data_IF_142535713714
#
_entry.id   IF_142535713714
#
_cell.length_a   1.000
_cell.length_b   1.000
_cell.length_c   1.000
_cell.angle_alpha   90.00
_cell.angle_beta   90.00
_cell.angle_gamma   90.00
#
_symmetry.space_group_name_H-M   'P 1'
#
loop_
_entity.id
_entity.type
_entity.pdbx_description
1 polymer ?
#
# COMPACT_ATOMS: atom_id res chain seq x y z
N UNK A 1 -3.77 -0.40 26.59
CA UNK A 1 -2.19 -1.10 26.46
C UNK A 1 -3.15 -2.89 25.75
N UNK A 2 -4.28 -3.44 26.28
CA UNK A 2 -4.83 -4.60 25.60
C UNK A 2 -5.19 -3.71 24.42
N UNK A 3 -5.51 -2.84 23.88
CA UNK A 3 -6.43 -2.06 22.52
C UNK A 3 -4.94 -2.05 21.84
N UNK A 4 -3.95 -1.67 21.87
CA UNK A 4 -2.79 -2.13 21.25
C UNK A 4 -2.17 -3.50 20.30
N UNK A 5 -2.80 -4.68 21.19
CA UNK A 5 -2.64 -6.59 20.42
C UNK A 5 -3.86 -6.20 20.02
N UNK A 6 -5.03 -6.31 20.06
CA UNK A 6 -6.24 -6.13 19.25
C UNK A 6 -5.54 -5.35 18.18
N UNK A 7 -5.27 -3.81 18.18
CA UNK A 7 -5.05 -3.61 16.83
C UNK A 7 -3.81 -4.31 16.06
N UNK A 8 -2.86 -4.42 16.98
CA UNK A 8 -2.01 -4.86 15.71
C UNK A 8 -2.49 -6.60 15.36
N UNK A 9 -3.20 -7.23 15.98
CA UNK A 9 -4.24 -8.62 15.12
C UNK A 9 -4.81 -8.38 13.98
N UNK A 10 -5.72 -6.84 14.22
CA UNK A 10 -6.64 -6.66 13.27
C UNK A 10 -6.12 -6.08 12.20
N UNK A 11 -4.78 -5.10 12.12
CA UNK A 11 -3.75 -5.06 11.06
C UNK A 11 -3.15 -6.14 10.97
N UNK A 12 -2.64 -7.19 11.29
CA UNK A 12 -2.32 -8.37 11.37
C UNK A 12 -2.65 -9.42 9.93
N UNK A 13 -4.39 -9.05 10.08
CA UNK A 13 -5.54 -9.72 9.14
C UNK A 13 -5.89 -8.86 8.16
N UNK A 14 -5.39 -7.79 8.07
CA UNK A 14 -5.72 -6.11 6.79
C UNK A 14 -7.00 -5.76 7.00
N UNK A 15 -7.28 -5.65 8.53
CA UNK A 15 -8.46 -4.89 8.80
C UNK A 15 -7.80 -3.14 9.52
N UNK A 16 -8.88 -2.37 9.30
CA UNK A 16 -8.40 -1.23 10.33
C UNK A 16 -8.18 -1.81 11.52
N UNK A 17 -7.77 -0.60 12.57
CA UNK A 17 -7.40 -0.04 14.30
C UNK A 17 -8.79 0.29 14.53
N UNK A 18 -9.60 0.29 15.72
CA UNK A 18 -10.44 1.09 16.40
C UNK A 18 -9.95 2.06 17.16
N UNK A 19 -9.07 2.59 16.87
CA UNK A 19 -8.23 4.42 16.73
C UNK A 19 -9.02 5.13 16.32
N UNK A 20 -9.34 6.28 17.21
CA UNK A 20 -10.08 7.53 16.48
C UNK A 20 -8.87 7.66 15.55
N UNK A 21 -9.27 8.45 14.46
CA UNK A 21 -8.76 8.47 13.39
C UNK A 21 -7.49 10.58 13.17
N UNK A 22 -7.76 10.88 14.36
CA UNK A 22 -6.94 11.94 14.42
C UNK A 22 -5.78 11.42 15.36
N UNK A 23 -5.27 10.48 15.52
CA UNK A 23 -3.67 10.11 16.04
C UNK A 23 -2.95 10.54 14.67
N UNK A 24 -2.06 11.58 15.20
CA UNK A 24 -0.80 11.96 14.34
C UNK A 24 0.50 12.30 15.43
N UNK A 25 1.57 11.60 15.08
CA UNK A 25 2.86 11.96 16.01
C UNK A 25 3.89 12.68 15.24
N UNK A 26 3.44 12.80 13.91
CA UNK A 26 4.47 14.12 13.00
C UNK A 26 3.32 14.56 12.17
N UNK A 27 3.24 15.66 12.07
CA UNK A 27 1.99 15.98 11.37
C UNK A 27 2.92 16.90 9.88
N UNK A 28 2.53 17.24 8.87
CA UNK A 28 2.96 17.81 7.86
C UNK A 28 3.74 19.30 8.24
N UNK A 29 2.98 20.05 9.63
CA UNK A 29 3.41 21.25 10.54
C UNK A 29 4.49 21.03 11.07
N UNK A 30 4.82 19.83 11.67
CA UNK A 30 5.75 18.95 12.74
C UNK A 30 6.98 18.89 11.68
N UNK A 31 7.18 18.48 10.46
CA UNK A 31 7.55 18.57 9.08
C UNK A 31 8.64 19.41 9.20
N UNK A 32 7.38 20.53 8.46
CA UNK A 32 8.14 22.09 7.75
C UNK A 32 8.71 22.49 9.09
N UNK A 33 8.30 22.38 10.31
CA UNK A 33 9.27 23.01 11.07
C UNK A 33 10.06 22.44 11.65
N UNK A 34 10.56 20.87 11.81
CA UNK A 34 11.90 20.18 11.56
C UNK A 34 13.12 20.72 10.32
N UNK A 35 12.63 21.10 9.25
CA UNK A 35 13.08 21.74 8.07
C UNK A 35 13.57 22.77 8.27
N UNK A 36 12.74 23.88 8.55
CA UNK A 36 13.48 25.54 8.91
C UNK A 36 14.13 25.32 10.19
N UNK A 37 14.30 24.58 11.12
CA UNK A 37 15.38 24.33 12.16
C UNK A 37 16.59 24.14 11.34
N UNK A 38 16.87 23.44 10.52
CA UNK A 38 17.97 23.23 9.70
C UNK A 38 18.13 24.08 8.34
N UNK A 39 17.13 25.04 8.33
CA UNK A 39 17.52 25.69 7.62
C UNK A 39 17.06 25.72 6.20
N UNK A 40 16.36 24.54 5.90
CA UNK A 40 15.35 24.54 4.59
C UNK A 40 13.85 25.07 4.56
N UNK A 41 13.56 25.60 3.77
CA UNK A 41 12.40 25.92 3.13
C UNK A 41 10.97 25.09 3.26
N UNK A 42 9.98 25.46 3.84
CA UNK A 42 8.71 24.49 3.82
C UNK A 42 8.45 23.94 2.65
N UNK A 43 8.37 22.98 2.24
CA UNK A 43 7.73 22.01 0.89
C UNK A 43 6.37 21.33 0.79
N UNK A 44 5.72 21.68 2.03
CA UNK A 44 4.03 21.40 1.13
C UNK A 44 3.75 22.32 2.25
N UNK A 45 1.80 22.24 2.12
CA UNK A 45 1.28 22.66 3.18
C UNK A 45 0.78 22.12 4.17
N UNK A 46 0.71 22.68 5.32
CA UNK A 46 0.52 22.58 6.79
C UNK A 46 -1.05 21.26 6.96
N UNK A 47 -2.13 22.55 5.88
CA UNK A 47 -3.28 22.15 5.96
C UNK A 47 -3.64 21.24 4.54
N UNK A 48 -2.52 20.66 4.03
CA UNK A 48 -2.51 19.33 2.88
C UNK A 48 -4.05 18.61 2.62
N UNK A 49 -4.61 18.73 1.61
CA UNK A 49 -5.90 17.52 1.76
C UNK A 49 -5.75 16.75 0.26
N UNK A 50 -5.37 15.73 0.18
CA UNK A 50 -5.46 14.72 -0.62
C UNK A 50 -7.11 14.63 -1.40
N UNK A 51 -6.48 15.08 -2.85
CA UNK A 51 -8.17 15.33 -3.17
C UNK A 51 -8.14 14.48 -4.80
N UNK A 52 -8.51 13.40 -5.07
CA UNK A 52 -8.10 13.05 -6.22
C UNK A 52 -8.45 13.64 -7.66
N UNK A 53 -7.52 13.60 -8.64
CA UNK A 53 -7.41 14.32 -9.41
C UNK A 53 -7.04 15.86 -9.64
N UNK A 54 -6.83 15.88 -8.12
CA UNK A 54 -6.42 17.29 -7.79
C UNK A 54 -5.12 17.38 -7.37
N UNK A 55 -4.64 16.91 -6.03
CA UNK A 55 -3.43 17.09 -5.45
C UNK A 55 -3.09 15.25 -5.40
N UNK A 56 -3.48 14.19 -5.46
CA UNK A 56 -3.17 12.82 -5.22
C UNK A 56 -3.74 12.18 -6.58
N UNK A 57 -3.13 11.57 -6.65
CA UNK A 57 -3.20 10.11 -8.36
C UNK A 57 -3.11 8.51 -7.75
N UNK A 58 -4.52 8.16 -7.91
CA UNK A 58 -4.41 6.75 -7.62
C UNK A 58 -4.67 6.21 -8.63
N UNK A 59 -4.00 4.63 -9.76
CA UNK A 59 -4.09 3.75 -10.56
C UNK A 59 -4.28 2.72 -9.42
N UNK A 60 -5.72 1.84 -10.56
CA UNK A 60 -5.76 0.49 -10.01
C UNK A 60 -5.30 -0.50 -11.12
N UNK A 61 -4.63 -1.47 -11.10
CA UNK A 61 -4.21 -2.13 -12.00
C UNK A 61 -4.87 -3.55 -11.78
N UNK A 62 -5.37 -4.44 -12.55
CA UNK A 62 -6.12 -5.53 -11.80
C UNK A 62 -4.93 -7.16 -12.74
N UNK A 63 -4.81 -7.71 -11.80
CA UNK A 63 -4.17 -9.53 -12.29
C UNK A 63 -4.87 -10.43 -12.33
N UNK A 64 -5.89 -10.53 -13.32
CA UNK A 64 -6.25 -11.81 -13.32
C UNK A 64 -6.12 -12.85 -14.45
N UNK A 65 -5.49 -14.38 -13.28
CA UNK A 65 -5.14 -15.26 -14.06
C UNK A 65 -6.28 -16.46 -13.75
N UNK A 66 -6.42 -17.26 -15.06
CA UNK A 66 -7.82 -18.34 -15.06
C UNK A 66 -7.12 -19.56 -14.57
N UNK A 67 -7.38 -20.61 -14.84
CA UNK A 67 -7.44 -22.23 -14.56
C UNK A 67 -6.21 -22.64 -15.30
N UNK A 68 -6.10 -22.06 -16.58
CA UNK A 68 -5.03 -22.21 -17.52
C UNK A 68 -3.57 -22.01 -17.11
N UNK A 69 -4.20 -21.04 -16.37
CA UNK A 69 -2.42 -20.20 -16.08
C UNK A 69 -2.42 -18.49 -16.92
N UNK A 70 -3.14 -18.94 -18.17
CA UNK A 70 -3.19 -17.15 -18.77
C UNK A 70 -3.34 -16.29 -18.08
N UNK A 71 -3.31 -14.61 -18.43
CA UNK A 71 -3.17 -13.81 -17.66
C UNK A 71 -3.98 -13.37 -18.42
N UNK A 72 -4.98 -12.04 -18.06
CA UNK A 72 -6.08 -11.44 -18.74
C UNK A 72 -5.23 -10.13 -19.35
N UNK A 73 -5.44 -9.43 -20.34
CA UNK A 73 -4.72 -8.83 -21.13
C UNK A 73 -5.59 -7.88 -21.88
N UNK A 74 -5.77 -6.46 -22.16
CA UNK A 74 -6.27 -5.68 -23.30
C UNK A 74 -5.35 -4.72 -23.95
N UNK A 75 -5.73 -4.43 -24.71
CA UNK A 75 -5.37 -3.61 -26.53
C UNK A 75 -5.71 -2.45 -25.79
N UNK A 76 -4.42 -1.37 -26.12
CA UNK A 76 -5.10 -0.05 -25.89
C UNK A 76 -5.63 0.54 -27.19
N UNK A 77 -6.39 1.42 -26.67
CA UNK A 77 -6.98 2.14 -28.00
C UNK A 77 -6.92 3.50 -28.05
N UNK A 78 -5.89 4.03 -27.29
CA UNK A 78 -5.09 5.54 -26.76
C UNK A 78 -4.31 5.71 -27.89
N UNK A 79 -4.38 6.43 -28.51
CA UNK A 79 -3.59 6.75 -29.86
C UNK A 79 -1.56 7.08 -29.49
N UNK A 80 -1.54 7.60 -28.39
CA UNK A 80 -0.04 7.06 -27.80
C UNK A 80 0.45 5.94 -27.52
N UNK A 81 -0.33 4.90 -27.20
CA UNK A 81 0.21 3.35 -27.34
C UNK A 81 -0.88 2.70 -27.58
N UNK A 82 -1.51 2.53 -29.21
CA UNK A 82 -2.51 2.33 -29.54
C UNK A 82 -1.65 0.49 -30.40
N UNK A 83 -2.77 -0.53 -29.87
CA UNK A 83 -2.65 -1.48 -30.15
C UNK A 83 -1.22 -2.38 -29.72
N UNK A 84 -0.75 -1.53 -28.46
CA UNK A 84 -0.10 -1.96 -27.54
C UNK A 84 -0.63 -3.11 -26.35
N UNK A 85 -0.35 -4.08 -26.14
CA UNK A 85 -1.10 -4.58 -24.68
C UNK A 85 -0.75 -4.78 -22.78
N UNK A 86 -1.56 -4.38 -22.43
CA UNK A 86 -1.22 -4.20 -21.13
C UNK A 86 -2.10 -4.73 -19.87
N UNK A 87 -2.07 -4.73 -18.62
CA UNK A 87 -3.11 -5.35 -17.70
C UNK A 87 -4.22 -4.44 -17.93
N UNK A 88 -5.51 -4.59 -17.62
CA UNK A 88 -6.27 -3.74 -17.10
C UNK A 88 -6.27 -2.36 -16.32
N UNK A 89 -6.00 -1.76 -16.21
CA UNK A 89 -5.75 -0.43 -15.45
C UNK A 89 -6.27 0.66 -16.01
N UNK A 90 -6.71 1.59 -14.47
CA UNK A 90 -6.64 3.05 -15.04
C UNK A 90 -6.99 3.64 -13.49
N UNK A 91 -7.37 5.16 -13.58
CA UNK A 91 -7.56 6.04 -12.26
C UNK A 91 -8.81 5.70 -11.47
N UNK A 92 -8.30 5.91 -10.65
CA UNK A 92 -9.60 6.21 -9.42
C UNK A 92 -10.35 6.91 -9.46
N UNK A 93 -11.76 7.19 -9.57
CA UNK A 93 -12.29 8.29 -9.93
C UNK A 93 -12.96 8.61 -8.53
N UNK A 94 -13.32 10.20 -8.64
CA UNK A 94 -13.99 10.85 -7.03
C UNK A 94 -15.12 10.30 -6.93
N UNK A 95 -15.44 9.38 -5.15
CA UNK A 95 -16.45 8.59 -5.00
C UNK A 95 -16.65 7.40 -5.44
N UNK A 96 -15.31 6.84 -6.19
CA UNK A 96 -15.08 5.45 -5.67
C UNK A 96 -14.00 4.78 -5.22
N UNK A 97 -14.35 3.74 -4.30
CA UNK A 97 -13.11 3.07 -4.03
C UNK A 97 -12.27 2.45 -4.69
N UNK A 98 -11.21 2.26 -4.03
CA UNK A 98 -10.09 1.43 -4.96
C UNK A 98 -10.68 -0.24 -5.55
N UNK A 99 -11.64 -0.76 -4.74
CA UNK A 99 -12.28 -1.97 -5.14
C UNK A 99 -13.13 -1.64 -5.88
N UNK A 100 -13.96 -0.76 -6.28
CA UNK A 100 -15.04 -0.33 -7.42
C UNK A 100 -14.14 0.19 -8.83
N UNK A 101 -12.85 0.67 -8.60
CA UNK A 101 -12.29 0.96 -9.75
C UNK A 101 -11.70 0.11 -10.28
N UNK A 102 -11.19 -1.26 -9.98
CA UNK A 102 -10.84 -2.50 -9.90
C UNK A 102 -12.37 -3.29 -11.01
N UNK A 103 -13.11 -3.10 -10.56
CA UNK A 103 -14.53 -3.79 -11.04
C UNK A 103 -14.78 -3.01 -12.66
N UNK A 104 -14.78 -1.59 -12.16
CA UNK A 104 -14.97 -0.34 -13.35
C UNK A 104 -14.08 -0.75 -14.88
N UNK A 105 -12.52 -0.89 -14.26
CA UNK A 105 -11.50 -1.01 -15.24
C UNK A 105 -11.10 -1.86 -15.88
N UNK A 106 -12.22 -3.18 -15.16
CA UNK A 106 -11.96 -4.49 -15.65
C UNK A 106 -12.85 -4.88 -16.29
N UNK A 107 -14.39 -4.06 -15.98
CA UNK A 107 -15.73 -4.27 -17.15
C UNK A 107 -15.01 -3.76 -18.80
N UNK A 108 -15.06 -2.34 -18.25
CA UNK A 108 -14.93 -1.18 -19.64
C UNK A 108 -13.48 -1.53 -20.75
N UNK A 109 -12.50 -2.43 -20.24
CA UNK A 109 -11.59 -2.81 -20.79
C UNK A 109 -11.54 -4.20 -21.79
N UNK A 110 -11.97 -5.30 -20.49
CA UNK A 110 -12.76 -6.23 -21.04
C UNK A 110 -13.56 -7.61 -21.05
N UNK A 111 -14.74 -6.48 -20.70
CA UNK A 111 -15.97 -6.68 -21.25
C UNK A 111 -16.46 -8.19 -19.91
N UNK A 112 -15.41 -8.31 -18.87
CA UNK A 112 -15.45 -9.11 -18.16
C UNK A 112 -16.01 -8.50 -16.63
N UNK A 113 -16.74 -9.29 -15.83
CA UNK A 113 -17.65 -8.60 -14.76
C UNK A 113 -15.95 -9.50 -13.66
N UNK A 114 -15.79 -8.95 -12.37
CA UNK A 114 -15.09 -9.58 -11.46
C UNK A 114 -14.81 -8.90 -10.08
N UNK A 115 -13.83 -9.53 -9.58
CA UNK A 115 -14.49 -9.80 -7.85
C UNK A 115 -12.57 -9.50 -7.20
N UNK A 116 -12.21 -8.67 -6.65
CA UNK A 116 -10.84 -8.79 -6.41
C UNK A 116 -10.41 -9.79 -5.02
N UNK A 117 -9.25 -10.22 -5.30
CA UNK A 117 -9.37 -11.06 -4.08
C UNK A 117 -8.37 -11.14 -2.97
N UNK A 118 -7.15 -10.13 -3.92
CA UNK A 118 -6.46 -9.61 -2.91
C UNK A 118 -5.48 -8.72 -3.36
N UNK A 119 -4.46 -7.59 -2.25
CA UNK A 119 -3.68 -6.76 -2.58
C UNK A 119 -2.19 -7.61 -3.05
N UNK A 120 -1.89 -7.32 -4.18
CA UNK A 120 -0.60 -8.15 -4.70
C UNK A 120 0.50 -7.01 -4.57
N UNK A 121 0.45 -5.99 -4.74
CA UNK A 121 1.76 -4.91 -4.65
C UNK A 121 1.02 -3.35 -4.52
N UNK A 122 1.81 -2.83 -3.28
CA UNK A 122 1.27 -1.47 -3.47
C UNK A 122 2.81 -0.07 -4.23
N UNK A 123 2.82 0.52 -4.91
CA UNK A 123 3.73 1.40 -5.87
C UNK A 123 3.29 2.61 -5.14
N UNK A 124 4.16 3.20 -5.35
CA UNK A 124 4.48 5.08 -5.05
C UNK A 124 5.34 5.78 -6.00
N UNK A 125 5.02 6.65 -5.94
CA UNK A 125 5.91 7.72 -6.70
C UNK A 125 5.47 9.25 -6.34
N UNK A 126 6.77 9.82 -5.39
CA UNK A 126 6.57 10.73 -4.35
C UNK A 126 5.51 10.39 -3.19
N UNK A 127 4.60 11.14 -2.65
CA UNK A 127 3.51 10.92 -1.45
C UNK A 127 2.35 11.16 -2.19
N UNK A 128 2.18 11.33 -3.30
CA UNK A 128 0.68 11.55 -4.22
C UNK A 128 0.39 11.01 -4.94
N UNK A 129 1.24 9.86 -5.76
CA UNK A 129 0.73 8.77 -6.81
C UNK A 129 0.95 7.41 -6.24
N UNK A 130 -0.25 6.78 -6.28
CA UNK A 130 -0.19 5.14 -6.38
C UNK A 130 -0.67 4.32 -7.13
N UNK A 131 -0.41 3.35 -7.38
CA UNK A 131 -0.87 2.55 -8.00
C UNK A 131 -1.03 0.88 -7.07
N UNK A 132 -2.43 0.42 -7.42
CA UNK A 132 -2.72 -0.73 -6.12
C UNK A 132 -3.25 -1.39 -6.97
N UNK A 133 -2.29 -2.84 -6.68
CA UNK A 133 -1.92 -3.68 -7.94
C UNK A 133 -2.70 -5.04 -7.02
N UNK A 134 -4.25 -5.08 -8.01
CA UNK A 134 -5.33 -6.30 -7.19
C UNK A 134 -5.24 -7.92 -7.91
N UNK A 135 -5.17 -8.88 -7.24
CA UNK A 135 -5.33 -9.82 -8.14
C UNK A 135 -7.00 -9.95 -8.23
N UNK A 136 -7.83 -10.53 -8.65
CA UNK A 136 -9.11 -11.15 -8.79
C UNK A 136 -9.37 -11.95 -9.63
N UNK A 137 -10.98 -12.61 -9.65
CA UNK A 137 -11.12 -13.62 -10.06
C UNK A 137 -12.62 -12.98 -10.63
N UNK A 138 -12.82 -13.59 -11.90
CA UNK A 138 -13.67 -13.48 -13.37
C UNK A 138 -15.29 -13.87 -12.57
N UNK A 139 -16.17 -13.11 -12.16
CA UNK A 139 -17.46 -13.52 -12.03
C UNK A 139 -18.61 -14.05 -13.02
N UNK A 140 -18.15 -13.24 -14.25
CA UNK A 140 -18.95 -12.97 -15.64
C UNK A 140 -18.55 -12.32 -16.43
N UNK A 141 -19.51 -12.12 -17.14
CA UNK A 141 -19.26 -11.67 -19.40
C UNK A 141 -18.81 -12.19 -19.82
N UNK A 142 -18.28 -11.37 -20.80
CA UNK A 142 -17.71 -12.12 -22.03
C UNK A 142 -16.66 -11.08 -22.70
N UNK A 143 -15.42 -11.99 -22.77
CA UNK A 143 -14.48 -11.54 -23.51
C UNK A 143 -14.32 -10.46 -24.32
N UNK A 144 -14.13 -9.07 -24.39
CA UNK A 144 -14.31 -7.31 -25.33
C UNK A 144 -13.69 -8.58 -26.83
N UNK A 145 -14.10 -8.53 -27.84
CA UNK A 145 -13.91 -8.94 -28.97
C UNK A 145 -13.78 -7.42 -29.78
N UNK A 146 -12.44 -7.48 -30.94
CA UNK A 146 -12.35 -6.73 -32.13
C UNK A 146 -13.14 -5.17 -32.19
N UNK A 147 -14.98 -6.59 -32.37
CA UNK A 147 -16.21 -5.84 -32.94
C UNK A 147 -16.47 -4.83 -32.49
N UNK A 148 -16.21 -4.63 -30.85
CA UNK A 148 -16.65 -4.07 -30.08
C UNK A 148 -15.24 -2.88 -29.52
N UNK A 149 -14.84 -2.54 -30.42
CA UNK A 149 -13.38 -1.56 -30.12
C UNK A 149 -14.13 -0.47 -29.81
N UNK A 150 -13.66 0.17 -28.77
CA UNK A 150 -14.47 1.91 -27.99
C UNK A 150 -12.83 2.47 -27.60
N UNK A 151 -13.20 3.60 -27.03
CA UNK A 151 -12.36 4.19 -26.43
C UNK A 151 -11.36 3.81 -25.40
N UNK A 152 -12.08 2.91 -24.47
CA UNK A 152 -11.29 2.01 -23.43
C UNK A 152 -10.22 1.08 -23.77
N UNK A 153 -11.11 0.39 -24.68
CA UNK A 153 -10.16 -0.60 -25.10
C UNK A 153 -10.54 -1.27 -26.75
N UNK A 154 -9.43 -1.56 -27.64
CA UNK A 154 -9.58 -2.54 -29.00
C UNK A 154 -10.19 -4.01 -28.88
N UNK A 155 -9.70 -4.81 -27.64
CA UNK A 155 -10.39 -5.92 -27.48
C UNK A 155 -9.02 -6.29 -26.32
N UNK A 156 -9.64 -7.70 -25.32
CA UNK A 156 -9.10 -8.49 -24.39
C UNK A 156 -8.96 -9.42 -24.78
N UNK A 157 -7.91 -10.45 -24.34
CA UNK A 157 -7.23 -11.57 -24.83
C UNK A 157 -6.91 -12.63 -22.96
N UNK A 158 -6.91 -13.69 -23.33
CA UNK A 158 -6.34 -14.47 -21.98
C UNK A 158 -4.69 -15.37 -22.95
N UNK A 159 -3.59 -14.95 -22.40
CA UNK A 159 -2.43 -14.81 -22.76
C UNK A 159 -1.73 -15.82 -22.10
N UNK A 160 -0.63 -16.50 -22.31
CA UNK A 160 -0.06 -17.50 -21.44
C UNK A 160 1.44 -16.90 -21.44
N UNK A 161 1.93 -16.46 -22.68
CA UNK A 161 3.27 -16.01 -22.97
C UNK A 161 3.53 -14.74 -22.98
N UNK A 162 3.63 -13.40 -22.14
CA UNK A 162 3.74 -12.03 -22.40
C UNK A 162 4.67 -11.84 -23.78
N UNK A 163 5.81 -12.25 -23.79
CA UNK A 163 6.91 -12.31 -24.87
C UNK A 163 6.27 -11.90 -26.38
N UNK A 164 5.09 -12.57 -26.52
CA UNK A 164 4.68 -12.68 -27.97
C UNK A 164 3.55 -11.67 -28.29
N UNK A 165 3.11 -10.54 -27.07
CA UNK A 165 2.85 -9.64 -26.87
C UNK A 165 3.54 -8.14 -27.35
N UNK A 166 3.63 -6.87 -28.14
CA UNK A 166 3.95 -6.70 -28.51
C UNK A 166 3.16 -4.71 -26.80
N UNK A 167 4.25 -4.90 -25.81
CA UNK A 167 3.49 -4.91 -24.81
C UNK A 167 3.79 -3.17 -24.14
N UNK A 168 2.91 -2.55 -23.48
CA UNK A 168 2.98 -0.84 -23.85
C UNK A 168 3.80 -0.69 -22.63
N UNK A 169 4.31 -1.27 -21.72
CA UNK A 169 5.51 -0.90 -20.48
C UNK A 169 5.69 -2.20 -20.07
N UNK A 170 7.00 -2.34 -19.77
CA UNK A 170 7.80 -3.67 -19.28
C UNK A 170 7.74 -4.23 -17.85
N UNK A 171 6.78 -3.16 -17.00
CA UNK A 171 6.59 -2.88 -15.55
C UNK A 171 5.68 -4.08 -15.19
N UNK A 172 4.76 -4.56 -16.17
CA UNK A 172 3.71 -4.99 -15.24
C UNK A 172 4.57 -7.13 -15.99
N UNK A 173 5.79 -6.82 -16.14
CA UNK A 173 6.66 -8.84 -15.97
C UNK A 173 6.36 -8.94 -14.91
N UNK A 174 7.47 -7.96 -14.16
CA UNK A 174 7.55 -8.26 -13.07
C UNK A 174 6.27 -8.58 -11.82
N UNK A 175 5.08 -7.61 -11.94
CA UNK A 175 3.92 -8.00 -11.10
C UNK A 175 3.26 -9.42 -12.06
N UNK A 176 3.39 -9.56 -13.37
CA UNK A 176 3.13 -11.08 -13.66
C UNK A 176 3.64 -12.52 -12.66
N UNK A 177 5.06 -11.90 -12.84
CA UNK A 177 5.75 -13.29 -12.16
C UNK A 177 5.47 -13.24 -10.28
N UNK A 178 5.21 -11.93 -9.92
CA UNK A 178 4.90 -11.95 -9.08
C UNK A 178 3.51 -12.91 -8.58
N UNK A 179 2.61 -12.49 -9.35
CA UNK A 179 1.06 -12.95 -9.14
C UNK A 179 1.11 -14.12 -9.13
N UNK A 180 1.65 -14.79 -10.39
CA UNK A 180 2.21 -16.35 -10.55
C UNK A 180 2.27 -16.93 -9.07
N UNK A 181 3.21 -16.59 -9.08
CA UNK A 181 4.41 -16.90 -7.35
C UNK A 181 3.33 -16.97 -6.58
N UNK A 182 2.49 -15.94 -6.65
CA UNK A 182 1.28 -16.10 -5.44
C UNK A 182 0.49 -16.59 -5.83
N UNK A 183 -0.34 -16.89 -6.72
CA UNK A 183 -1.10 -18.12 -7.10
C UNK A 183 -0.78 -19.58 -6.71
N UNK A 184 0.52 -19.87 -7.10
CA UNK A 184 0.72 -21.38 -6.93
C UNK A 184 0.95 -21.66 -5.57
N UNK A 185 1.22 -20.61 -4.58
CA UNK A 185 1.49 -20.26 -3.40
C UNK A 185 -0.18 -20.74 -2.49
N UNK A 186 -0.82 -20.06 -2.99
CA UNK A 186 -2.31 -19.94 -2.75
C UNK A 186 -2.76 -21.87 -2.96
N UNK A 187 -2.82 -21.95 -3.97
CA UNK A 187 -2.66 -23.55 -3.98
C UNK A 187 -2.10 -24.82 -3.59
N UNK A 188 -0.53 -24.32 -3.08
CA UNK A 188 -0.07 -25.23 -1.96
C UNK A 188 -0.47 -25.17 -0.46
N UNK A 189 -1.32 -24.30 -0.53
CA UNK A 189 -1.08 -23.42 1.28
C UNK A 189 0.14 -23.39 2.01
N UNK A 190 0.77 -22.53 1.27
CA UNK A 190 2.12 -22.19 1.38
C UNK A 190 1.83 -20.80 1.50
N UNK A 191 0.86 -20.06 2.53
CA UNK A 191 0.42 -18.77 2.41
C UNK A 191 1.94 -17.58 2.42
N UNK A 192 2.03 -16.60 1.85
CA UNK A 192 2.85 -15.47 1.34
C UNK A 192 2.17 -14.38 2.88
N UNK A 193 1.75 -13.96 2.44
CA UNK A 193 0.37 -13.77 3.76
C UNK A 193 -1.44 -13.73 2.96
N UNK A 194 -2.06 -13.81 4.36
CA UNK A 194 -3.34 -13.93 4.52
C UNK A 194 -3.70 -12.84 2.96
N UNK A 195 -5.12 -13.17 2.54
CA UNK A 195 -5.84 -12.08 1.40
C UNK A 195 -5.93 -11.12 1.79
N UNK A 196 -5.82 -9.79 1.68
CA UNK A 196 -5.53 -8.25 2.32
C UNK A 196 -6.36 -7.88 0.98
N UNK A 197 -7.52 -7.12 1.37
CA UNK A 197 -8.43 -5.82 0.40
C UNK A 197 -7.87 -4.81 1.09
N UNK A 198 -8.38 -3.47 0.54
CA UNK A 198 -8.39 -2.21 1.07
C UNK A 198 -9.62 -2.13 1.79
N UNK A 199 -9.63 -2.08 3.49
CA UNK A 199 -10.39 -1.97 4.39
C UNK A 199 -11.09 -0.87 4.10
N UNK A 200 -12.67 -1.06 3.63
CA UNK A 200 -13.44 0.29 3.69
C UNK A 200 -13.10 1.61 5.33
N UNK A 201 -12.56 1.73 5.62
CA UNK A 201 -12.24 2.89 6.39
C UNK A 201 -11.67 4.44 5.47
N UNK A 202 -12.46 5.27 5.48
CA UNK A 202 -12.32 6.85 5.42
C UNK A 202 -11.32 7.69 5.94
N UNK A 203 -10.25 8.12 5.31
CA UNK A 203 -9.14 8.97 6.12
C UNK A 203 -9.07 10.67 5.69
N UNK A 204 -8.64 11.40 6.61
CA UNK A 204 -8.96 12.80 5.67
C UNK A 204 -7.83 12.96 5.49
N UNK A 205 -5.97 12.77 6.03
CA UNK A 205 -5.31 12.76 5.06
C UNK A 205 -4.57 11.44 4.44
N UNK A 206 -3.19 11.77 4.19
CA UNK A 206 -2.68 10.45 4.09
C UNK A 206 -1.55 10.32 5.07
N UNK A 207 -1.92 9.00 5.77
CA UNK A 207 -0.89 8.57 6.77
C UNK A 207 -0.60 7.37 6.65
N UNK A 208 0.78 7.25 7.64
CA UNK A 208 1.70 6.23 7.20
C UNK A 208 1.63 5.61 8.99
N UNK A 209 1.12 4.71 8.91
CA UNK A 209 1.19 3.97 10.29
C UNK A 209 2.34 3.02 10.50
N UNK A 210 3.03 2.83 11.70
CA UNK A 210 4.33 2.04 11.07
C UNK A 210 3.83 0.69 12.84
N UNK A 211 3.85 -0.66 12.27
CA UNK A 211 4.41 -1.33 13.66
C UNK A 211 6.08 -1.82 13.49
N UNK A 212 6.18 -0.70 14.87
CA UNK A 212 7.97 -1.09 14.49
C UNK A 212 8.35 -2.13 15.80
N UNK A 213 8.89 -3.30 15.14
CA UNK A 213 9.30 -4.43 16.37
C UNK A 213 10.76 -4.20 17.04
N UNK A 214 10.83 -4.69 17.76
CA UNK A 214 12.62 -4.96 18.17
C UNK A 214 12.24 -6.47 19.32
N UNK A 215 13.68 -6.56 19.42
CA UNK A 215 13.21 -8.10 20.63
C UNK A 215 14.39 -7.53 21.67
N UNK A 216 14.05 -8.06 22.73
CA UNK A 216 14.71 -7.89 24.15
C UNK A 216 15.58 -9.13 24.13
N UNK A 217 16.54 -8.60 24.68
CA UNK A 217 18.62 -9.18 24.68
C UNK A 217 17.86 -10.63 25.58
N UNK A 218 17.61 -10.53 26.66
CA UNK A 218 17.18 -11.56 27.66
C UNK A 218 16.68 -12.85 27.42
N UNK A 219 15.85 -12.59 26.36
CA UNK A 219 14.54 -13.72 26.83
C UNK A 219 13.88 -13.87 25.18
N UNK A 220 14.33 -13.00 24.34
CA UNK A 220 14.43 -12.56 22.62
C UNK A 220 12.40 -12.19 22.79
N UNK A 221 11.59 -11.87 23.56
CA UNK A 221 10.92 -11.63 23.55
C UNK A 221 9.86 -10.34 23.04
N UNK A 222 9.24 -10.05 22.15
CA UNK A 222 9.29 -9.14 21.25
C UNK A 222 8.36 -7.79 21.89
N UNK A 223 8.60 -6.68 21.09
CA UNK A 223 8.30 -5.36 21.97
C UNK A 223 7.62 -4.64 20.31
N UNK A 224 6.46 -4.16 20.60
CA UNK A 224 6.00 -2.95 19.71
C UNK A 224 6.06 -1.73 20.33
N UNK A 225 6.72 -1.02 19.40
CA UNK A 225 6.90 0.60 19.49
C UNK A 225 5.14 1.54 19.67
N UNK A 226 5.68 1.81 20.70
CA UNK A 226 3.58 2.60 21.17
C UNK A 226 4.30 3.87 21.28
N UNK A 227 3.25 5.22 20.64
CA UNK A 227 3.54 6.49 21.07
C UNK A 227 2.82 6.91 22.68
N UNK A 228 3.27 7.97 22.83
CA UNK A 228 2.37 8.58 24.02
C UNK A 228 1.69 9.87 24.01
N UNK A 229 2.21 10.12 23.14
CA UNK A 229 2.17 11.91 22.56
C UNK A 229 0.55 12.48 22.92
N UNK A 230 -0.47 11.50 22.45
CA UNK A 230 -1.96 12.38 22.68
C UNK A 230 -2.67 10.64 24.07
N UNK A 231 -2.20 10.03 23.26
CA UNK A 231 -2.89 8.42 23.78
C UNK A 231 -1.99 7.25 23.13
N UNK A 232 -2.12 6.19 24.15
CA UNK A 232 -1.57 5.12 23.51
C UNK A 232 -1.27 4.66 22.30
N UNK A 233 -1.07 4.47 21.05
CA UNK A 233 -1.05 4.16 19.81
C UNK A 233 0.00 3.69 18.81
N UNK A 234 -0.32 3.43 17.97
CA UNK A 234 0.76 2.73 17.24
C UNK A 234 1.25 3.57 16.50
N UNK A 235 2.31 4.08 16.18
CA UNK A 235 2.98 5.38 15.45
C UNK A 235 2.54 5.79 14.20
N UNK A 236 1.98 7.09 13.91
CA UNK A 236 1.38 7.87 13.42
C UNK A 236 2.14 8.90 12.19
N UNK A 237 2.52 9.09 11.16
CA UNK A 237 2.64 10.26 10.40
C UNK A 237 2.01 10.79 9.22
N UNK A 238 2.22 11.91 9.02
CA UNK A 238 1.22 11.89 7.52
C UNK A 238 2.35 12.18 6.59
N UNK A 239 1.90 11.58 5.33
CA UNK A 239 2.70 11.55 4.35
C UNK A 239 2.96 12.69 3.12
N UNK A 240 4.37 13.03 3.44
CA UNK A 240 4.40 14.67 2.67
C UNK A 240 4.29 14.22 0.78
N UNK A 241 3.51 14.98 0.25
CA UNK A 241 3.28 14.32 -1.19
C UNK A 241 4.80 15.18 -1.97
N UNK A 242 4.99 15.70 -1.64
CA UNK A 242 6.36 15.79 -2.47
C UNK A 242 7.19 14.81 -2.41
N UNK A 243 7.00 14.00 -1.30
CA UNK A 243 8.77 13.21 -0.84
C UNK A 243 8.22 11.86 -1.20
N UNK A 244 8.90 10.79 -1.22
CA UNK A 244 9.00 9.39 -1.52
C UNK A 244 8.67 9.00 -0.32
N UNK A 245 8.03 7.29 0.04
CA UNK A 245 7.44 6.78 0.95
C UNK A 245 8.90 6.23 1.71
N UNK A 246 9.83 6.56 1.06
CA UNK A 246 11.33 5.89 1.96
C UNK A 246 11.82 7.10 2.35
N UNK A 247 11.95 8.23 1.88
CA UNK A 247 12.19 9.70 2.57
C UNK A 247 11.51 9.90 3.81
N UNK A 248 10.34 9.53 3.75
CA UNK A 248 9.32 9.93 5.02
C UNK A 248 9.40 9.04 6.18
N UNK A 249 9.61 7.46 5.79
CA UNK A 249 9.85 6.72 7.06
C UNK A 249 11.32 7.02 7.52
N UNK A 250 11.90 7.29 6.67
CA UNK A 250 13.55 7.56 7.07
C UNK A 250 13.58 8.86 8.17
N UNK A 251 12.52 9.69 7.70
CA UNK A 251 12.16 10.74 8.93
C UNK A 251 11.61 10.99 9.92
N UNK A 252 10.57 10.16 9.62
CA UNK A 252 9.57 10.02 10.81
C UNK A 252 10.65 8.89 11.62
N UNK A 253 11.58 7.78 11.39
CA UNK A 253 12.28 7.17 12.21
C UNK A 253 13.26 7.72 12.91
N UNK A 254 13.75 9.16 12.18
CA UNK A 254 14.62 9.75 12.74
C UNK A 254 14.35 10.79 14.15
N UNK A 255 13.10 10.74 13.70
CA UNK A 255 11.92 11.58 14.72
C UNK A 255 11.30 10.27 15.96
N UNK A 256 11.68 9.35 15.90
CA UNK A 256 11.51 8.36 16.96
C UNK A 256 12.48 8.11 17.86
N UNK A 257 13.83 8.14 17.03
CA UNK A 257 14.74 7.53 17.48
C UNK A 257 16.40 8.69 17.84
N UNK A 258 15.93 9.78 17.28
CA UNK A 258 16.96 10.93 17.39
C UNK A 258 18.13 10.72 15.94
N UNK A 259 19.30 11.61 16.01
CA UNK A 259 20.16 10.84 15.25
C UNK A 259 21.08 9.99 15.19
N UNK A 260 20.71 8.82 15.99
CA UNK A 260 21.44 7.39 16.28
C UNK A 260 20.26 6.95 16.38
N UNK A 261 20.01 6.79 14.02
CA UNK A 261 18.68 5.57 14.13
C UNK A 261 19.37 4.73 13.92
N UNK A 262 18.75 3.47 14.53
CA UNK A 262 18.85 1.90 14.61
C UNK A 262 18.93 1.62 13.28
N UNK A 263 19.70 0.34 12.84
CA UNK A 263 19.49 -0.13 12.06
C UNK A 263 18.06 -1.20 11.77
N UNK A 264 17.57 -0.70 10.74
CA UNK A 264 15.94 -1.32 10.60
C UNK A 264 15.56 -2.28 9.54
N UNK A 265 14.85 -2.84 8.94
CA UNK A 265 14.05 -3.48 7.66
C UNK A 265 12.63 -3.08 7.59
N UNK A 266 12.01 -2.16 6.59
CA UNK A 266 10.75 -2.67 6.13
C UNK A 266 10.29 -3.60 5.65
N UNK A 267 9.66 -4.47 5.87
CA UNK A 267 8.77 -5.48 5.13
C UNK A 267 7.96 -5.39 4.20
N UNK A 268 6.93 -4.52 4.64
CA UNK A 268 6.05 -4.19 3.56
C UNK A 268 4.98 -3.99 4.14
N UNK A 269 3.81 -3.78 3.29
CA UNK A 269 2.36 -3.25 4.00
C UNK A 269 1.42 -4.27 4.16
N UNK A 270 1.05 -4.35 5.72
CA UNK A 270 0.04 -5.19 6.25
C UNK A 270 -2.13 -4.88 5.88
N UNK A 271 -1.72 -3.79 6.17
CA UNK A 271 -3.22 -2.57 6.04
C UNK A 271 -3.10 -1.88 5.33
N UNK A 272 -4.12 -1.51 4.44
CA UNK A 272 -4.62 -0.82 3.79
C UNK A 272 -5.69 -0.18 3.97
N UNK A 273 -5.84 0.97 4.54
CA UNK A 273 -7.66 1.70 4.34
C UNK A 273 -7.50 2.72 3.97
N UNK A 274 -8.53 2.47 2.83
CA UNK A 274 -9.05 3.57 2.18
C UNK A 274 -10.65 3.32 2.13
N UNK A 275 -11.40 4.87 2.09
CA UNK A 275 -12.96 4.64 1.58
C UNK A 275 -13.24 6.08 1.08
N UNK A 276 -14.38 5.77 0.34
CA UNK A 276 -14.89 7.27 -0.85
C UNK A 276 -15.97 7.87 -0.73
N UNK A 277 -16.64 7.23 0.92
CA UNK A 277 -18.12 7.28 1.35
C UNK A 277 -17.97 9.29 1.60
N UNK A 278 -18.88 9.47 1.27
CA UNK A 278 -19.46 11.03 1.12
C UNK A 278 -19.59 11.57 2.34
N UNK A 279 -18.74 12.60 2.64
CA UNK A 279 -18.83 13.04 3.77
C UNK A 279 -18.49 14.38 3.86
N UNK A 280 -18.80 15.23 4.69
CA UNK A 280 -19.03 16.94 4.45
C UNK A 280 -17.96 17.93 3.82
N UNK A 281 -16.55 16.69 4.28
CA UNK A 281 -15.32 17.36 3.32
C UNK A 281 -14.93 16.46 2.30
N UNK A 282 -15.16 16.62 1.54
CA UNK A 282 -14.43 16.01 0.45
C UNK A 282 -12.99 15.27 0.58
N UNK A 283 -12.36 14.31 0.90
CA UNK A 283 -11.15 14.01 1.03
C UNK A 283 -10.87 12.65 0.47
N UNK A 284 -9.90 12.24 -0.03
CA UNK A 284 -9.74 10.98 -0.87
C UNK A 284 -7.84 10.86 0.16
N UNK A 285 -8.12 10.70 1.15
CA UNK A 285 -7.41 10.28 2.05
C UNK A 285 -7.25 8.62 2.30
N UNK A 286 -5.89 7.89 2.77
CA UNK A 286 -5.57 6.64 2.81
C UNK A 286 -4.77 6.38 4.20
N UNK A 287 -4.95 5.40 4.64
CA UNK A 287 -3.20 4.79 5.65
C UNK A 287 -3.02 3.74 5.58
N UNK A 288 -1.22 3.52 4.74
CA UNK A 288 -0.92 3.24 4.82
C UNK A 288 0.02 2.60 6.27
N UNK A 289 -0.57 1.24 6.38
CA UNK A 289 0.46 0.37 7.57
C UNK A 289 1.66 -0.62 7.13
N UNK A 290 2.77 -0.08 8.01
CA UNK A 290 4.36 -0.65 7.37
C UNK A 290 4.20 -1.93 8.66
N UNK A 291 4.87 -2.92 8.08
CA UNK A 291 5.85 -3.70 9.41
C UNK A 291 7.18 -3.12 9.33
N UNK A 292 8.08 -2.68 10.19
CA UNK A 292 9.38 -2.73 10.42
C UNK A 292 9.63 -3.24 11.22
N UNK A 293 11.04 -3.73 11.27
CA UNK A 293 11.96 -4.41 12.08
C UNK A 293 13.46 -3.92 12.55
N UNK A 294 13.40 -3.36 13.98
CA UNK A 294 14.89 -3.34 14.49
C UNK A 294 15.54 -4.15 14.56
N UNK A 295 16.85 -4.20 13.79
CA UNK A 295 17.86 -5.23 14.22
C UNK A 295 18.82 -5.37 15.46
N UNK A 296 18.94 -4.12 16.01
CA UNK A 296 19.29 -4.02 17.53
C UNK A 296 18.37 -4.63 18.98
N UNK A 297 19.07 -5.21 19.61
CA UNK A 297 17.86 -5.93 20.91
C UNK A 297 17.47 -4.47 21.22
N UNK A 298 16.76 -4.32 22.27
CA UNK A 298 15.77 -3.47 22.45
C UNK A 298 16.64 -2.54 23.77
N UNK A 299 17.64 -3.31 24.42
CA UNK A 299 18.07 -2.23 25.43
C UNK A 299 19.11 -1.85 24.67
N UNK A 300 19.66 -1.48 23.43
CA UNK A 300 20.87 -0.89 22.73
C UNK A 300 19.61 0.14 21.75
N UNK A 301 18.68 0.25 22.03
CA UNK A 301 17.59 1.43 21.15
C UNK A 301 17.05 2.20 21.92
N UNK A 302 17.86 3.50 21.78
CA UNK A 302 17.45 5.11 22.27
C UNK A 302 16.12 4.93 21.96
N UNK A 303 15.22 5.49 22.41
CA UNK A 303 13.93 6.17 22.74
C UNK A 303 14.05 7.87 22.84
N UNK A 304 13.01 8.49 22.27
CA UNK A 304 12.81 9.89 22.78
C UNK A 304 11.31 9.43 23.87
N UNK A 305 11.42 10.64 24.91
CA UNK A 305 10.52 10.41 25.75
C UNK A 305 8.91 10.56 25.27
N UNK A 306 8.65 10.41 24.22
CA UNK A 306 7.28 10.66 23.89
C UNK A 306 7.15 8.79 22.91
N UNK A 307 8.05 8.11 23.03
CA UNK A 307 7.88 6.70 22.68
C UNK A 307 8.13 5.77 23.75
N UNK A 308 7.72 4.78 24.11
CA UNK A 308 7.68 3.26 24.80
C UNK A 308 7.89 1.80 23.92
N UNK A 309 8.55 1.19 24.59
CA UNK A 309 8.19 -0.53 24.49
C UNK A 309 7.07 -0.94 24.81
N UNK A 310 6.26 -2.13 24.19
CA UNK A 310 5.23 -2.74 24.61
C UNK A 310 5.74 -4.02 24.25
N UNK A 311 5.50 -4.68 25.75
CA UNK A 311 5.87 -6.11 25.21
C UNK A 311 4.74 -6.90 24.93
N UNK A 312 4.70 -7.32 23.55
CA UNK A 312 3.46 -8.27 23.09
C UNK A 312 3.41 -9.63 23.75
N UNK A 313 1.79 -9.95 23.74
CA UNK A 313 1.89 -11.36 23.87
C UNK A 313 2.64 -12.85 23.14
N UNK A 314 2.42 -14.03 23.28
CA UNK A 314 3.49 -14.93 22.43
C UNK A 314 2.54 -15.47 21.03
N UNK A 315 1.36 -15.52 21.35
CA UNK A 315 0.37 -15.19 19.52
C UNK A 315 1.04 -13.91 18.86
N UNK A 316 0.94 -12.89 19.61
CA UNK A 316 0.99 -11.30 18.57
C UNK A 316 2.54 -11.82 18.36
N UNK A 317 3.74 -11.96 18.83
CA UNK A 317 5.10 -12.04 18.43
C UNK A 317 5.04 -12.92 17.66
N UNK A 318 4.24 -14.04 17.63
CA UNK A 318 4.53 -15.15 16.64
C UNK A 318 3.81 -14.68 15.27
N UNK A 319 2.93 -14.21 15.26
CA UNK A 319 2.20 -13.45 13.87
C UNK A 319 2.92 -12.70 13.11
N UNK A 320 3.44 -12.24 14.07
CA UNK A 320 4.42 -10.57 13.71
C UNK A 320 5.67 -11.12 13.25
N UNK A 321 6.08 -12.26 13.56
CA UNK A 321 7.56 -12.35 13.27
C UNK A 321 7.21 -13.61 11.95
N UNK A 322 6.10 -14.55 11.97
CA UNK A 322 6.03 -15.07 10.53
C UNK A 322 5.86 -13.91 9.43
N UNK A 323 5.18 -12.47 9.81
CA UNK A 323 5.33 -11.80 8.37
C UNK A 323 6.65 -10.83 8.28
N UNK A 324 7.79 -10.80 8.68
CA UNK A 324 9.19 -10.36 8.70
C UNK A 324 9.48 -11.79 7.81
N UNK A 325 9.17 -12.57 7.47
CA UNK A 325 10.27 -13.83 6.18
C UNK A 325 9.64 -12.91 5.26
N UNK A 326 10.43 -13.06 4.37
CA UNK A 326 10.71 -12.53 2.37
C UNK A 326 9.09 -12.92 1.75
N UNK A 327 8.73 -11.72 1.00
CA UNK A 327 7.44 -11.56 0.67
C UNK A 327 6.08 -12.43 1.87
N UNK A 328 6.17 -12.09 3.12
CA UNK A 328 5.26 -12.23 3.80
C UNK A 328 4.32 -11.37 4.16
N UNK A 329 4.49 -9.86 3.18
CA UNK A 329 3.55 -8.85 3.46
C UNK A 329 3.60 -8.64 1.99
N UNK A 330 2.25 -7.24 1.60
CA UNK A 330 2.38 -6.75 0.77
C UNK A 330 3.21 -5.78 0.37
N UNK A 331 4.40 -6.25 -0.93
CA UNK A 331 5.13 -5.48 -1.42
C UNK A 331 4.76 -3.86 -1.12
N UNK A 332 5.65 -3.01 -0.81
CA UNK A 332 6.23 -2.03 -1.40
C UNK A 332 6.64 -0.90 -2.06
N UNK A 333 6.48 -0.77 -3.60
CA UNK A 333 7.67 -0.53 -4.45
C UNK A 333 7.58 1.07 -4.26
N UNK A 334 8.64 1.74 -3.81
CA UNK A 334 8.83 3.12 -4.38
C UNK A 334 9.43 3.32 -5.83
N UNK A 335 8.76 4.00 -6.62
CA UNK A 335 9.30 4.22 -7.94
C UNK A 335 10.26 5.32 -7.81
N UNK A 336 10.94 5.83 -8.38
CA UNK A 336 11.72 6.66 -8.55
C UNK A 336 10.61 7.37 -9.73
N UNK A 337 10.36 8.40 -10.12
CA UNK A 337 9.86 9.40 -10.89
C UNK A 337 10.84 10.13 -11.74
N UNK A 338 10.56 9.39 -13.12
CA UNK A 338 10.92 9.72 -14.68
C UNK A 338 10.07 10.70 -14.81
N UNK A 339 10.22 11.88 -15.59
CA UNK A 339 9.36 12.70 -15.70
C UNK A 339 8.54 12.53 -16.96
N UNK A 340 8.26 11.31 -17.17
CA UNK A 340 7.45 10.64 -18.24
C UNK A 340 6.45 9.89 -18.12
N UNK A 341 5.49 10.06 -16.66
CA UNK A 341 4.54 9.19 -16.54
C UNK A 341 3.31 10.07 -15.83
N UNK A 342 3.54 11.73 -15.80
CA UNK A 342 3.02 12.81 -15.55
C UNK A 342 1.56 12.78 -16.46
#
# INVERSE_FOLDING_TARGET
MENIEKNVILLLNGKDTEEPQDFCDFTLEDQNEAAISKGLAPSAPPDFVPILKQSVCYVVMAVIINEKNEILMMQEAKSSCAGQWYLPAGRVEPNESIMDAFKREVLEETGLTAEPSTLLMVESAAGSWYRFVLAGNVTGGSIKQPSQADSESLQAKWVQNLADLSLRAGDILSIVEHARSFKIQLDTQQAFHPSLLPTPRSYTKLFLRLIICARRKTNNKVHVLVSEKTAAHLPVCEIHPGRSLHAILKKFMTEMFGADLPSHRPHGVLALGHNCQPRPKITDGLCLTLLVSVRLPLEEVGLIDKYSWFQVNLEVAGNLLSRMGRFRTVPLNVVRTSESDA
#
